data_IF_166130388624
#
_entry.id   IF_166130388624
#
_cell.length_a   1.000
_cell.length_b   1.000
_cell.length_c   1.000
_cell.angle_alpha   90.00
_cell.angle_beta   90.00
_cell.angle_gamma   90.00
#
_symmetry.space_group_name_H-M   'P 1'
#
loop_
_entity.id
_entity.type
_entity.pdbx_description
1 polymer ?
#
# COMPACT_ATOMS: atom_id res chain seq x y z
N UNK A 1 37.98 -40.78 60.34
CA UNK A 1 37.59 -39.66 59.35
C UNK A 1 36.16 -40.27 58.49
N UNK A 2 34.89 -40.00 59.24
CA UNK A 2 33.36 -40.55 58.24
C UNK A 2 32.75 -39.80 57.77
N UNK A 3 33.04 -39.41 56.50
CA UNK A 3 32.39 -38.76 55.69
C UNK A 3 31.11 -39.39 55.11
N UNK A 4 30.09 -38.94 55.19
CA UNK A 4 28.92 -39.88 54.37
C UNK A 4 28.44 -38.94 53.41
N UNK A 5 28.59 -39.86 52.22
CA UNK A 5 28.34 -39.27 50.87
C UNK A 5 26.72 -39.47 51.10
N UNK A 6 25.98 -38.22 50.95
CA UNK A 6 24.59 -38.87 50.27
C UNK A 6 24.29 -38.71 48.98
N UNK A 7 23.42 -39.78 48.83
CA UNK A 7 23.04 -39.84 47.64
C UNK A 7 22.17 -39.14 47.29
N UNK A 8 22.33 -37.66 46.50
CA UNK A 8 21.40 -37.00 46.19
C UNK A 8 20.48 -37.98 44.59
N UNK A 9 19.13 -37.98 45.11
CA UNK A 9 18.25 -38.67 44.10
C UNK A 9 18.38 -38.07 42.95
N UNK A 10 18.78 -38.95 42.07
CA UNK A 10 18.66 -38.67 40.25
C UNK A 10 17.32 -38.78 40.17
N UNK A 11 16.31 -37.64 40.54
CA UNK A 11 15.17 -37.64 39.59
C UNK A 11 15.06 -37.80 38.01
N UNK A 12 15.37 -38.93 38.00
CA UNK A 12 15.03 -39.16 36.62
C UNK A 12 13.47 -39.17 36.35
N UNK A 13 13.93 -37.71 35.55
CA UNK A 13 12.70 -36.72 35.72
C UNK A 13 11.87 -37.33 33.93
N UNK A 14 11.19 -38.18 34.07
CA UNK A 14 10.35 -38.48 33.04
C UNK A 14 9.12 -37.59 33.31
N UNK A 15 9.40 -36.30 32.46
CA UNK A 15 8.93 -35.04 32.23
C UNK A 15 7.02 -36.03 32.03
N UNK A 16 6.57 -35.65 32.09
CA UNK A 16 4.68 -36.06 31.85
C UNK A 16 4.76 -35.73 30.39
N UNK A 17 3.56 -36.54 29.83
CA UNK A 17 3.05 -35.44 28.26
C UNK A 17 2.42 -34.51 28.80
N UNK A 18 1.81 -34.27 30.00
CA UNK A 18 0.76 -32.96 30.43
C UNK A 18 1.93 -31.88 30.46
N UNK A 19 3.28 -31.82 31.13
CA UNK A 19 3.96 -30.84 31.13
C UNK A 19 4.80 -30.75 29.60
N UNK A 20 4.60 -31.69 28.77
CA UNK A 20 5.49 -31.40 27.25
C UNK A 20 4.56 -30.61 26.84
N UNK A 21 3.26 -30.65 26.80
CA UNK A 21 2.06 -30.07 26.22
C UNK A 21 1.93 -28.68 26.41
N UNK A 22 2.20 -28.76 27.66
CA UNK A 22 1.99 -26.91 28.87
C UNK A 22 3.16 -26.56 27.81
N UNK A 23 4.76 -26.92 28.12
CA UNK A 23 5.45 -26.01 27.78
C UNK A 23 5.24 -25.73 25.99
N UNK A 24 4.85 -26.88 25.42
CA UNK A 24 4.29 -26.77 23.62
C UNK A 24 4.00 -25.37 23.35
N UNK A 25 2.59 -25.35 24.58
CA UNK A 25 1.71 -24.40 24.22
C UNK A 25 2.17 -22.91 25.04
N UNK A 26 2.67 -22.96 25.79
CA UNK A 26 3.84 -21.50 26.23
C UNK A 26 4.64 -20.95 25.26
N UNK A 27 5.10 -22.29 24.64
CA UNK A 27 6.31 -21.63 23.24
C UNK A 27 5.07 -21.24 22.11
N UNK A 28 4.47 -21.48 21.65
CA UNK A 28 3.29 -21.35 20.61
C UNK A 28 3.04 -19.88 20.91
N UNK A 29 2.30 -19.74 22.11
CA UNK A 29 1.77 -18.42 22.92
C UNK A 29 2.71 -17.53 23.13
N UNK A 30 3.81 -17.60 23.26
CA UNK A 30 5.00 -16.57 22.98
C UNK A 30 5.85 -16.78 21.83
N UNK A 31 5.43 -17.45 20.40
CA UNK A 31 5.74 -17.67 19.43
C UNK A 31 4.99 -16.47 18.72
N UNK A 32 3.14 -16.62 19.25
CA UNK A 32 2.87 -15.63 18.37
C UNK A 32 2.56 -14.36 19.00
N UNK A 33 2.97 -14.22 20.63
CA UNK A 33 3.12 -13.01 20.78
C UNK A 33 4.17 -12.06 20.03
N UNK A 34 4.87 -12.86 19.95
CA UNK A 34 6.26 -12.25 18.73
C UNK A 34 6.10 -11.87 17.32
N UNK A 35 5.29 -12.58 16.89
CA UNK A 35 5.22 -12.61 15.81
C UNK A 35 4.35 -11.26 15.45
N UNK A 36 3.07 -11.07 16.45
CA UNK A 36 2.31 -9.73 16.65
C UNK A 36 2.95 -8.47 16.77
N UNK A 37 3.93 -8.71 17.74
CA UNK A 37 5.12 -7.91 18.42
C UNK A 37 5.85 -7.41 16.94
N UNK A 38 6.37 -8.15 15.88
CA UNK A 38 7.63 -8.29 14.46
C UNK A 38 6.09 -7.13 13.28
N UNK A 39 4.97 -7.71 13.29
CA UNK A 39 4.14 -7.60 12.36
C UNK A 39 3.42 -5.93 13.28
N UNK A 40 3.58 -5.49 13.98
CA UNK A 40 3.23 -4.22 15.09
C UNK A 40 4.47 -3.55 14.32
N UNK A 41 5.80 -3.31 14.14
CA UNK A 41 7.23 -3.06 14.00
C UNK A 41 6.81 -2.58 12.54
N UNK A 42 6.76 -3.39 11.94
CA UNK A 42 7.16 -3.89 10.18
C UNK A 42 6.17 -2.69 9.90
N UNK A 43 4.60 -2.96 10.32
CA UNK A 43 3.40 -1.97 9.57
C UNK A 43 3.91 -0.66 10.23
N UNK A 44 4.57 -0.22 11.45
CA UNK A 44 4.49 1.20 11.95
C UNK A 44 5.79 1.31 10.67
N UNK A 45 6.71 0.78 10.63
CA UNK A 45 7.62 0.92 9.88
C UNK A 45 7.61 1.49 8.54
N UNK A 46 6.61 0.64 7.69
CA UNK A 46 5.35 0.59 6.07
C UNK A 46 5.00 2.17 6.62
N UNK A 47 4.35 1.80 7.49
CA UNK A 47 3.27 3.74 7.85
C UNK A 47 4.23 4.43 8.07
N UNK A 48 5.01 4.51 8.60
CA UNK A 48 5.90 6.04 8.52
C UNK A 48 6.59 6.61 7.37
N UNK A 49 6.85 5.27 6.72
CA UNK A 49 7.35 5.65 5.10
C UNK A 49 7.06 5.76 4.42
N UNK A 50 5.15 5.32 4.19
CA UNK A 50 4.34 5.73 3.29
C UNK A 50 3.82 7.15 3.71
N UNK A 51 4.00 7.30 5.08
CA UNK A 51 3.19 8.64 5.59
C UNK A 51 4.23 9.79 5.47
N UNK A 52 5.29 9.76 5.36
CA UNK A 52 6.43 10.47 4.80
C UNK A 52 6.16 10.77 3.35
N UNK A 53 6.30 9.91 2.73
CA UNK A 53 5.91 9.56 1.10
C UNK A 53 5.16 10.09 0.35
N UNK A 54 3.83 10.06 1.22
CA UNK A 54 2.40 10.65 1.08
C UNK A 54 2.84 12.14 1.20
N UNK A 55 3.04 12.30 2.18
CA UNK A 55 3.23 13.67 2.81
C UNK A 55 3.83 14.80 2.18
N UNK A 56 5.73 14.20 1.94
CA UNK A 56 5.82 14.76 0.59
C UNK A 56 5.71 15.02 -0.66
N UNK A 57 4.89 14.20 -0.87
CA UNK A 57 4.42 14.31 -2.52
C UNK A 57 2.99 15.05 -2.66
N UNK A 58 1.95 15.08 -1.43
CA UNK A 58 1.18 15.90 -1.07
C UNK A 58 1.78 17.58 -0.87
N UNK A 59 2.64 17.59 -0.09
CA UNK A 59 3.16 18.93 -0.04
C UNK A 59 4.06 19.73 -1.64
N UNK A 60 4.29 18.70 -2.13
CA UNK A 60 5.34 18.98 -3.59
C UNK A 60 4.02 19.63 -4.53
N UNK A 61 2.89 18.78 -4.47
CA UNK A 61 1.63 18.48 -5.05
C UNK A 61 0.74 20.30 -4.88
N UNK A 62 0.91 20.99 -3.41
CA UNK A 62 0.62 21.87 -3.06
C UNK A 62 1.12 22.96 -3.62
N UNK A 63 2.41 23.26 -3.21
CA UNK A 63 3.56 24.11 -3.43
C UNK A 63 3.66 23.71 -5.82
N UNK A 64 3.30 22.89 -6.22
CA UNK A 64 3.13 22.89 -7.59
C UNK A 64 1.92 23.75 -8.15
N UNK A 65 1.31 23.19 -7.12
CA UNK A 65 -0.16 23.91 -7.65
C UNK A 65 0.04 25.32 -7.61
N UNK A 66 0.76 26.13 -6.22
CA UNK A 66 0.37 27.05 -6.14
C UNK A 66 1.45 28.16 -7.02
N UNK A 67 3.05 27.08 -7.66
CA UNK A 67 3.70 27.98 -8.91
C UNK A 67 2.69 28.23 -10.18
N UNK A 68 1.88 27.13 -10.38
CA UNK A 68 0.56 27.28 -11.35
C UNK A 68 -0.12 28.44 -11.52
N UNK A 69 -0.61 28.86 -10.09
CA UNK A 69 -1.69 29.83 -9.94
C UNK A 69 -0.50 30.86 -10.81
N UNK A 70 0.45 31.33 -9.96
CA UNK A 70 1.94 32.19 -10.32
C UNK A 70 1.55 32.27 -11.65
N UNK A 71 1.82 31.23 -12.10
CA UNK A 71 2.59 31.59 -13.67
C UNK A 71 1.61 31.83 -14.20
N UNK A 72 0.32 31.55 -13.88
CA UNK A 72 -0.61 31.69 -14.84
C UNK A 72 -0.91 33.07 -14.48
N UNK A 73 -1.02 33.66 -13.36
CA UNK A 73 -0.94 35.42 -13.18
C UNK A 73 0.09 35.99 -14.02
N UNK A 74 1.44 35.53 -14.25
CA UNK A 74 2.62 35.95 -14.95
C UNK A 74 2.12 36.06 -16.45
N UNK A 75 1.77 34.93 -16.83
CA UNK A 75 1.64 34.98 -18.27
C UNK A 75 0.06 36.01 -18.18
N UNK A 76 -0.63 35.66 -17.81
CA UNK A 76 -1.87 37.46 -17.95
C UNK A 76 -1.08 39.03 -17.89
N UNK A 77 -0.39 38.83 -16.89
CA UNK A 77 0.11 39.60 -16.60
C UNK A 77 1.40 40.34 -17.71
N UNK A 78 2.14 39.32 -18.40
CA UNK A 78 2.72 39.66 -19.63
C UNK A 78 2.41 40.35 -20.84
N UNK A 79 1.18 39.27 -21.12
CA UNK A 79 0.10 39.32 -22.53
C UNK A 79 -0.73 40.60 -22.52
N UNK A 80 -0.94 40.97 -20.73
CA UNK A 80 -1.50 42.19 -20.66
C UNK A 80 -0.56 43.46 -21.10
N UNK A 81 0.40 43.23 -21.37
CA UNK A 81 1.42 44.42 -21.68
C UNK A 81 0.53 45.06 -23.30
N UNK A 82 0.65 43.81 -24.13
CA UNK A 82 -0.20 44.00 -25.42
C UNK A 82 -1.74 43.90 -25.79
N UNK A 83 -2.54 43.25 -24.80
CA UNK A 83 -3.83 43.14 -24.80
C UNK A 83 -4.87 43.75 -23.83
N UNK A 84 -5.96 43.83 -23.65
CA UNK A 84 -7.04 44.21 -22.59
C UNK A 84 -6.43 42.81 -21.67
N UNK A 85 -6.51 43.04 -20.26
CA UNK A 85 -6.66 42.13 -19.40
C UNK A 85 -7.68 41.03 -19.52
N UNK A 86 -9.04 41.30 -19.38
CA UNK A 86 -9.91 40.30 -19.70
C UNK A 86 -9.61 39.36 -21.11
N UNK A 87 -9.09 39.71 -21.76
CA UNK A 87 -8.42 38.91 -23.64
C UNK A 87 -7.41 37.95 -23.06
N UNK A 88 -6.30 38.58 -22.18
CA UNK A 88 -4.91 37.89 -21.79
C UNK A 88 -5.77 37.18 -21.06
N UNK A 89 -6.37 37.53 -19.78
CA UNK A 89 -6.97 36.18 -19.10
C UNK A 89 -7.67 34.96 -19.99
N UNK A 90 -8.33 35.24 -21.06
CA UNK A 90 -9.27 34.36 -21.23
C UNK A 90 -8.40 33.46 -22.64
N UNK A 91 -7.25 33.80 -22.69
CA UNK A 91 -6.32 32.81 -23.39
C UNK A 91 -5.61 32.19 -22.63
N UNK A 92 -5.11 32.50 -21.73
CA UNK A 92 -4.28 31.83 -20.51
C UNK A 92 -5.31 30.87 -19.95
N UNK A 93 -6.86 31.15 -19.60
CA UNK A 93 -7.50 29.84 -19.34
C UNK A 93 -7.39 29.03 -20.62
N UNK A 94 -7.90 29.14 -21.37
CA UNK A 94 -8.59 28.63 -22.71
C UNK A 94 -6.88 27.79 -22.86
N UNK A 95 -5.86 28.24 -22.61
CA UNK A 95 -4.22 26.76 -23.01
C UNK A 95 -4.51 25.99 -21.64
N UNK A 96 -4.74 26.49 -20.59
CA UNK A 96 -4.86 25.80 -18.99
C UNK A 96 -5.74 24.79 -19.37
N UNK A 97 -7.05 25.05 -19.92
CA UNK A 97 -8.16 23.66 -19.83
C UNK A 97 -8.02 23.12 -20.96
N UNK A 98 -7.78 23.47 -22.02
CA UNK A 98 -6.97 22.37 -22.99
C UNK A 98 -5.84 21.53 -22.18
N UNK A 99 -5.09 21.92 -21.31
CA UNK A 99 -3.89 21.04 -20.98
C UNK A 99 -4.35 20.03 -19.66
N UNK A 100 -5.12 20.54 -19.01
CA UNK A 100 -6.36 20.06 -17.80
C UNK A 100 -7.33 18.89 -19.13
N UNK A 101 -7.74 18.53 -19.73
CA UNK A 101 -8.60 18.01 -20.62
C UNK A 101 -7.13 17.23 -21.03
N UNK A 102 -6.14 17.53 -21.91
CA UNK A 102 -5.54 16.01 -21.80
C UNK A 102 -4.84 15.47 -20.62
N UNK A 103 -4.50 15.82 -19.46
CA UNK A 103 -4.24 15.32 -18.55
C UNK A 103 -5.56 14.61 -17.92
N UNK A 104 -6.61 14.87 -17.93
CA UNK A 104 -7.79 14.49 -17.34
C UNK A 104 -8.10 13.20 -18.10
N UNK A 105 -7.62 12.97 -19.76
CA UNK A 105 -7.89 11.65 -20.42
C UNK A 105 -6.70 11.08 -20.17
N UNK A 106 -5.47 10.97 -20.15
CA UNK A 106 -4.18 10.46 -20.10
C UNK A 106 -4.05 9.91 -18.74
N UNK A 107 -4.93 10.65 -17.58
CA UNK A 107 -4.82 10.01 -16.52
C UNK A 107 -5.87 8.96 -15.87
N UNK A 108 -7.29 9.00 -17.00
CA UNK A 108 -8.02 8.59 -16.94
C UNK A 108 -7.62 7.35 -17.60
N UNK A 109 -6.66 7.28 -18.76
CA UNK A 109 -6.17 6.06 -19.25
C UNK A 109 -5.16 5.37 -19.10
N UNK A 110 -4.51 5.64 -17.82
CA UNK A 110 -3.64 5.15 -17.15
C UNK A 110 -4.16 4.26 -15.82
N UNK A 111 -4.95 4.95 -15.12
CA UNK A 111 -5.65 4.49 -14.06
C UNK A 111 -6.55 3.30 -14.43
N UNK A 112 -7.30 3.17 -15.72
CA UNK A 112 -7.92 2.13 -16.15
C UNK A 112 -7.01 0.97 -16.93
N UNK A 113 -5.77 1.15 -17.14
CA UNK A 113 -4.43 0.00 -17.22
C UNK A 113 -4.51 0.04 -15.74
N UNK A 114 -3.77 0.94 -15.14
CA UNK A 114 -3.33 0.22 -13.17
C UNK A 114 -4.40 -0.61 -12.27
N UNK A 115 -5.67 -0.27 -12.86
CA UNK A 115 -6.54 -1.05 -12.10
C UNK A 115 -6.70 -2.37 -12.33
N UNK A 116 -6.60 -3.57 -11.35
CA UNK A 116 -6.99 -4.55 -12.01
C UNK A 116 -8.60 -4.88 -12.28
N UNK A 117 -8.44 -5.96 -13.58
CA UNK A 117 -9.85 -6.23 -14.49
C UNK A 117 -10.80 -6.26 -13.08
N UNK A 118 -11.98 -5.25 -13.40
CA UNK A 118 -12.61 -5.47 -12.31
C UNK A 118 -13.75 -7.19 -11.96
N UNK A 119 -13.74 -7.53 -10.23
CA UNK A 119 -14.01 -9.28 -10.35
C UNK A 119 -15.47 -9.77 -11.59
N UNK A 120 -16.35 -8.87 -11.87
CA UNK A 120 -16.86 -9.29 -13.18
C UNK A 120 -16.06 -10.39 -14.09
N UNK A 121 -14.96 -9.13 -14.88
CA UNK A 121 -13.81 -9.40 -16.16
C UNK A 121 -13.10 -10.88 -15.40
N UNK A 122 -12.90 -10.84 -14.27
CA UNK A 122 -12.56 -12.43 -13.49
C UNK A 122 -13.41 -13.36 -13.44
N UNK A 123 -14.64 -13.25 -12.84
CA UNK A 123 -15.53 -13.90 -13.15
C UNK A 123 -15.88 -14.48 -14.74
N UNK A 124 -15.86 -13.84 -15.72
CA UNK A 124 -16.14 -14.10 -16.50
C UNK A 124 -14.81 -15.44 -17.38
N UNK A 125 -13.61 -14.73 -17.19
CA UNK A 125 -12.53 -15.64 -17.27
C UNK A 125 -13.10 -16.73 -16.48
N UNK A 126 -13.01 -17.11 -15.20
CA UNK A 126 -13.28 -18.48 -14.26
C UNK A 126 -14.46 -19.18 -15.22
N UNK A 127 -15.29 -18.53 -15.54
CA UNK A 127 -16.81 -19.69 -15.86
C UNK A 127 -16.22 -19.88 -17.41
N UNK A 128 -15.53 -18.99 -18.13
CA UNK A 128 -14.98 -19.81 -19.31
C UNK A 128 -13.87 -20.95 -19.09
N UNK A 129 -13.09 -21.07 -18.15
CA UNK A 129 -11.96 -21.99 -17.78
C UNK A 129 -12.95 -23.21 -16.83
N UNK A 130 -13.91 -22.80 -16.27
CA UNK A 130 -14.81 -24.42 -15.86
C UNK A 130 -15.39 -24.55 -17.36
N UNK A 131 -16.21 -24.17 -18.04
CA UNK A 131 -17.15 -24.64 -19.25
C UNK A 131 -15.86 -25.24 -20.45
N UNK A 132 -14.53 -24.91 -20.47
CA UNK A 132 -13.39 -25.98 -21.48
C UNK A 132 -13.17 -26.77 -20.26
N UNK A 133 -13.25 -26.54 -19.10
CA UNK A 133 -13.05 -28.04 -18.62
C UNK A 133 -13.95 -29.08 -18.39
N UNK A 134 -15.10 -28.51 -18.32
CA UNK A 134 -16.45 -29.66 -18.44
C UNK A 134 -16.10 -29.62 -19.95
N UNK A 135 -16.40 -29.47 -20.99
CA UNK A 135 -16.48 -29.96 -22.07
C UNK A 135 -14.88 -30.82 -22.38
N UNK A 136 -13.43 -30.85 -21.83
CA UNK A 136 -12.73 -31.88 -21.89
C UNK A 136 -13.19 -33.52 -21.02
N UNK A 137 -13.95 -33.11 -19.94
CA UNK A 137 -14.83 -34.15 -19.53
C UNK A 137 -15.61 -35.02 -19.67
N UNK A 138 -16.82 -34.85 -20.58
CA UNK A 138 -17.57 -35.09 -21.71
C UNK A 138 -17.56 -35.78 -22.37
N UNK A 139 -15.93 -36.05 -23.26
CA UNK A 139 -15.42 -36.51 -24.53
C UNK A 139 -14.92 -37.95 -24.33
#
# INVERSE_FOLDING_TARGET
MTGTMHPQPVRDGHRSVGELVGQATEQLSLLVRQEVALAKEELSAKGRRAGRGGGLLGAAGAFGYAGLLALAGTAVAALSLTLPVWAAALIVAAVLFVIAGVLAVTGRAQLRRAVPPTPEETLVSVRADVEEIRERVHR
#
